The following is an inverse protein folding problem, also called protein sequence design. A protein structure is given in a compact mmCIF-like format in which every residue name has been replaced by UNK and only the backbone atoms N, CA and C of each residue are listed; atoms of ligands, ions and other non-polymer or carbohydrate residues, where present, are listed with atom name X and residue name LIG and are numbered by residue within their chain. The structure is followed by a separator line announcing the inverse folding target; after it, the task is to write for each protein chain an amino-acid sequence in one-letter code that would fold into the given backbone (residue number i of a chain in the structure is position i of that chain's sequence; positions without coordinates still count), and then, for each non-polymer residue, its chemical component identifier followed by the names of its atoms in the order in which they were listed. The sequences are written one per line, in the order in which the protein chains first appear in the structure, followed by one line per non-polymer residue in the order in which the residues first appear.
data_IF_698111389048
#
_entry.id   IF_698111389048
#
_cell.length_a   1.000
_cell.length_b   1.000
_cell.length_c   1.000
_cell.angle_alpha   90.00
_cell.angle_beta   90.00
_cell.angle_gamma   90.00
#
_symmetry.space_group_name_H-M   'P 1'
#
loop_
_entity.id
_entity.type
_entity.pdbx_description
1 polymer ?
#
# COMPACT_ATOMS: atom_id res chain seq x y z
N UNK A 1 -6.99 26.11 0.35
CA UNK A 1 -5.99 24.58 0.97
C UNK A 1 -5.63 24.45 -0.35
N UNK A 2 -4.37 23.85 -0.60
CA UNK A 2 -3.67 23.61 -1.53
C UNK A 2 -3.24 22.20 -1.08
N UNK A 3 -2.91 21.09 -2.01
CA UNK A 3 -2.40 19.49 -1.60
C UNK A 3 -0.98 19.56 -2.24
N UNK A 4 -0.16 19.26 -1.40
CA UNK A 4 1.47 19.10 -1.82
C UNK A 4 1.51 17.79 -1.76
N UNK A 5 2.48 17.17 -2.29
CA UNK A 5 3.33 15.77 -2.41
C UNK A 5 4.18 15.61 -2.72
N UNK A 6 4.69 14.23 -2.63
CA UNK A 6 6.47 13.80 -2.25
C UNK A 6 6.04 12.12 -2.77
N UNK A 7 7.10 11.62 -3.98
CA UNK A 7 7.43 10.41 -4.19
C UNK A 7 8.15 9.97 -2.66
N UNK A 8 7.50 8.81 -2.09
CA UNK A 8 8.29 8.15 -1.41
C UNK A 8 9.15 6.60 -2.19
N UNK A 9 9.88 6.31 -1.28
CA UNK A 9 10.36 5.00 -1.83
C UNK A 9 9.17 3.77 -2.22
N UNK A 10 9.94 3.27 -3.60
CA UNK A 10 8.87 2.77 -4.44
C UNK A 10 9.19 1.14 -3.41
N UNK A 11 8.06 0.59 -3.77
CA UNK A 11 7.77 -0.34 -3.16
C UNK A 11 7.41 -1.82 -4.13
N UNK A 12 8.97 -2.48 -3.89
CA UNK A 12 9.99 -3.51 -4.94
C UNK A 12 9.33 -4.73 -4.32
N UNK A 13 9.34 -5.98 -5.41
CA UNK A 13 9.24 -7.15 -4.66
C UNK A 13 10.35 -7.79 -5.68
N UNK A 14 11.42 -7.78 -5.28
CA UNK A 14 12.48 -8.91 -6.31
C UNK A 14 12.00 -10.10 -6.43
N UNK A 15 12.65 -10.72 -7.65
CA UNK A 15 12.14 -12.40 -8.18
C UNK A 15 12.77 -12.60 -7.16
N UNK A 16 12.06 -13.95 -7.26
CA UNK A 16 12.15 -15.00 -6.24
C UNK A 16 11.31 -14.95 -4.73
N UNK A 17 10.59 -13.79 -4.47
CA UNK A 17 9.88 -13.27 -3.28
C UNK A 17 9.19 -12.67 -3.18
N UNK A 18 8.31 -12.33 -2.11
CA UNK A 18 6.81 -12.29 -1.85
C UNK A 18 6.55 -10.69 -0.87
N UNK A 19 6.61 -10.09 0.13
CA UNK A 19 6.91 -8.82 0.26
C UNK A 19 7.31 -8.29 -0.39
N UNK A 20 7.14 -6.49 -0.60
CA UNK A 20 8.34 -5.73 -0.61
C UNK A 20 8.79 -4.90 0.29
N UNK A 21 9.87 -4.26 0.08
CA UNK A 21 10.11 -3.31 1.49
C UNK A 21 8.89 -2.77 2.36
N UNK A 22 8.89 -2.16 3.51
CA UNK A 22 8.00 -1.26 4.21
C UNK A 22 8.26 0.20 3.64
N UNK A 23 7.21 0.99 3.60
CA UNK A 23 7.18 2.11 4.24
C UNK A 23 7.07 1.99 5.48
N UNK A 24 7.49 2.90 6.25
CA UNK A 24 7.66 3.35 7.89
C UNK A 24 6.74 4.63 8.33
N UNK A 25 6.76 4.65 9.87
CA UNK A 25 5.60 5.59 9.86
C UNK A 25 6.26 6.77 9.45
N UNK A 26 7.90 7.00 9.28
CA UNK A 26 8.17 8.09 9.33
C UNK A 26 7.86 9.04 7.81
N UNK A 27 7.77 7.92 6.92
CA UNK A 27 7.42 8.05 5.12
C UNK A 27 5.90 8.26 5.17
N UNK A 28 5.04 7.92 6.34
CA UNK A 28 3.75 8.31 6.32
C UNK A 28 3.31 9.30 7.08
N UNK A 29 4.10 9.65 7.35
CA UNK A 29 3.91 11.19 8.51
C UNK A 29 3.39 12.47 7.28
N UNK A 30 2.17 12.53 8.39
CA UNK A 30 1.43 13.76 7.51
C UNK A 30 0.96 13.58 6.31
N UNK A 31 0.69 12.11 6.13
CA UNK A 31 -0.12 11.61 4.90
C UNK A 31 -1.61 11.99 4.73
N UNK A 32 -2.07 12.28 4.34
CA UNK A 32 -3.97 12.39 4.24
C UNK A 32 -3.84 11.33 3.15
N UNK A 33 -3.09 11.46 2.03
CA UNK A 33 -3.36 9.82 0.99
C UNK A 33 -2.49 9.31 0.46
N UNK A 34 -2.50 8.24 -0.21
CA UNK A 34 -1.13 7.51 -0.52
C UNK A 34 -1.70 6.84 -1.68
N UNK A 35 -1.28 7.71 -2.79
CA UNK A 35 -1.46 7.05 -4.09
C UNK A 35 -0.22 6.17 -4.90
N UNK A 36 -0.94 4.75 -4.99
CA UNK A 36 -0.15 3.41 -5.73
C UNK A 36 -0.48 3.59 -6.80
N UNK A 37 0.73 3.54 -7.81
CA UNK A 37 0.70 3.14 -9.24
C UNK A 37 1.90 1.49 -9.43
N UNK A 38 0.12 0.80 -9.88
CA UNK A 38 0.49 -0.45 -10.20
C UNK A 38 1.66 -0.79 -11.65
N UNK A 39 2.59 -1.72 -11.53
CA UNK A 39 3.64 -2.19 -12.31
C UNK A 39 2.91 -2.25 -13.59
N UNK A 40 2.96 -2.06 -14.95
CA UNK A 40 2.69 -1.97 -15.88
C UNK A 40 1.86 -3.58 -16.29
N UNK A 41 2.37 -4.47 -16.06
CA UNK A 41 2.27 -6.01 -15.71
C UNK A 41 2.10 -6.81 -14.33
N UNK A 42 1.04 -7.42 -14.06
CA UNK A 42 0.97 -7.76 -12.90
C UNK A 42 0.45 -9.57 -13.84
N UNK A 43 1.44 -10.77 -12.88
CA UNK A 43 1.01 -12.13 -13.37
C UNK A 43 -0.52 -12.17 -13.11
N UNK A 44 -1.19 -12.85 -14.10
CA UNK A 44 -2.57 -13.04 -13.66
C UNK A 44 -3.07 -14.48 -12.59
N UNK A 45 -1.82 -15.25 -12.37
CA UNK A 45 -1.61 -16.47 -11.39
C UNK A 45 -1.17 -15.62 -9.77
N UNK A 46 -0.97 -14.42 -9.26
CA UNK A 46 -1.31 -13.84 -8.21
C UNK A 46 -1.43 -12.69 -8.01
N UNK A 47 -2.44 -12.67 -6.85
CA UNK A 47 -3.03 -11.75 -6.35
C UNK A 47 -2.09 -10.97 -5.31
N UNK A 48 -2.16 -9.56 -4.99
CA UNK A 48 -1.39 -8.50 -4.55
C UNK A 48 -2.63 -8.13 -3.88
N UNK A 49 -1.88 -8.01 -2.28
CA UNK A 49 -2.82 -7.19 -1.47
C UNK A 49 -2.08 -6.09 -0.47
N UNK A 50 -2.63 -5.07 -0.23
CA UNK A 50 -2.08 -4.37 0.63
C UNK A 50 -1.88 -4.99 2.07
N UNK A 51 -0.77 -4.44 2.58
CA UNK A 51 -0.43 -5.16 4.21
C UNK A 51 -0.26 -3.93 5.16
N UNK A 52 -0.67 -3.60 6.04
CA UNK A 52 -0.55 -2.59 6.93
C UNK A 52 -0.24 -3.63 8.45
N UNK A 53 0.87 -2.66 9.23
CA UNK A 53 1.11 -3.28 10.58
C UNK A 53 0.66 -1.99 11.53
N UNK A 54 0.14 -2.49 12.51
CA UNK A 54 -0.59 -1.61 13.64
C UNK A 54 1.12 -1.20 14.67
N UNK A 55 0.71 0.33 15.08
CA UNK A 55 1.64 0.22 16.39
C UNK A 55 1.90 -0.94 17.41
N UNK A 56 2.93 -1.57 17.89
CA UNK A 56 3.40 -2.72 18.78
C UNK A 56 2.73 -3.60 18.17
N UNK A 57 2.02 -4.02 16.89
CA UNK A 57 1.63 -5.42 16.43
C UNK A 57 3.13 -6.12 16.19
N UNK A 58 3.20 -7.35 16.29
CA UNK A 58 3.89 -8.04 15.56
C UNK A 58 3.92 -8.65 14.17
N UNK A 59 2.93 -8.93 13.74
CA UNK A 59 2.14 -8.96 12.58
C UNK A 59 1.64 -8.06 12.00
N UNK A 60 1.76 -8.37 10.34
CA UNK A 60 1.40 -8.14 9.39
C UNK A 60 -0.05 -8.30 8.83
N UNK A 61 -1.47 -7.12 8.35
CA UNK A 61 -2.68 -7.85 8.28
C UNK A 61 -2.63 -7.04 6.58
N UNK A 62 -4.01 -7.76 6.36
CA UNK A 62 -4.22 -6.88 4.73
C UNK A 62 -5.23 -5.47 5.24
N UNK A 63 -4.92 -4.92 4.48
CA UNK A 63 -5.73 -3.54 4.60
C UNK A 63 -7.45 -3.62 4.50
N UNK A 64 -8.24 -3.33 5.34
CA UNK A 64 -9.67 -3.63 5.26
C UNK A 64 -10.56 -2.28 5.03
N UNK A 65 -11.41 -2.30 4.34
CA UNK A 65 -12.33 -1.06 4.42
C UNK A 65 -14.05 -1.73 5.18
N UNK A 66 -13.92 -0.91 6.49
CA UNK A 66 -15.54 -0.77 6.58
C UNK A 66 -15.41 -0.74 7.95
N UNK A 67 -16.97 -0.33 8.45
CA UNK A 67 -17.11 0.53 10.06
C UNK A 67 -17.11 -1.07 10.87
N UNK A 68 -16.83 -0.66 12.06
CA UNK A 68 -17.25 -1.45 13.18
C UNK A 68 -18.70 -1.68 13.40
N UNK A 69 -18.67 -3.22 13.50
CA UNK A 69 -19.83 -4.66 13.33
C UNK A 69 -20.22 -4.19 12.04
N UNK A 70 -19.51 -4.19 10.51
CA UNK A 70 -20.02 -4.80 9.41
C UNK A 70 -18.51 -5.85 8.55
N UNK A 71 -19.32 -6.57 8.13
CA UNK A 71 -18.74 -7.61 7.32
C UNK A 71 -17.25 -6.90 6.97
N UNK A 72 -15.75 -6.77 7.45
CA UNK A 72 -14.99 -6.31 6.21
C UNK A 72 -14.92 -6.44 4.95
N UNK A 73 -13.90 -5.98 4.26
CA UNK A 73 -13.61 -6.21 2.72
C UNK A 73 -12.26 -5.82 2.52
N UNK A 74 -11.74 -6.59 2.17
CA UNK A 74 -10.23 -6.31 1.64
C UNK A 74 -10.00 -5.12 0.47
N UNK A 75 -8.89 -4.28 0.70
CA UNK A 75 -8.86 -3.22 0.32
C UNK A 75 -7.79 -3.83 -1.03
N UNK A 76 -8.46 -3.78 -2.23
CA UNK A 76 -7.42 -4.17 -3.28
C UNK A 76 -6.57 -3.09 -4.08
N UNK A 77 -5.61 -3.72 -4.42
CA UNK A 77 -4.45 -2.80 -4.87
C UNK A 77 -5.04 -2.67 -6.18
N UNK A 78 -3.99 -1.50 -7.18
CA UNK A 78 -4.71 -1.22 -8.47
C UNK A 78 -4.43 -2.07 -9.34
N UNK A 79 -5.43 -2.31 -9.73
CA UNK A 79 -5.20 -3.60 -11.29
C UNK A 79 -3.48 -2.71 -12.16
N UNK A 80 -3.21 -3.66 -12.97
CA UNK A 80 -1.77 -3.59 -13.76
C UNK A 80 -1.92 -1.94 -14.78
N UNK A 81 -0.70 -1.13 -14.69
CA UNK A 81 -1.12 -0.12 -15.14
C UNK A 81 -1.75 1.66 -14.55
N UNK A 82 -2.57 0.83 -13.61
CA UNK A 82 -3.69 1.56 -12.90
C UNK A 82 -3.03 2.28 -11.54
N UNK A 83 -3.20 3.41 -11.21
CA UNK A 83 -3.16 4.41 -10.03
C UNK A 83 -4.35 4.20 -9.04
N UNK A 84 -4.33 4.39 -8.24
CA UNK A 84 -5.39 4.20 -7.15
C UNK A 84 -5.01 5.06 -5.72
N UNK A 85 -5.66 5.95 -5.33
CA UNK A 85 -5.44 6.71 -4.43
C UNK A 85 -6.23 6.18 -3.14
N UNK A 86 -5.25 6.06 -1.77
CA UNK A 86 -6.28 5.50 -0.25
C UNK A 86 -6.06 6.82 0.32
N UNK A 87 -7.53 6.88 0.82
CA UNK A 87 -7.44 8.00 1.46
C UNK A 87 -7.34 7.62 2.98
N UNK A 88 -6.65 7.97 3.95
CA UNK A 88 -5.97 7.89 5.18
C UNK A 88 -7.04 7.64 6.36
N UNK A 89 -8.05 8.85 6.35
CA UNK A 89 -9.07 9.14 7.27
C UNK A 89 -10.30 7.91 7.08
N UNK A 90 -10.56 7.48 5.99
CA UNK A 90 -10.87 6.34 5.17
C UNK A 90 -11.30 5.07 5.78
N UNK A 91 -10.01 4.74 5.64
CA UNK A 91 -9.54 3.36 5.69
C UNK A 91 -8.49 3.27 6.72
N UNK A 92 -8.96 4.18 7.88
CA UNK A 92 -7.91 4.21 9.45
C UNK A 92 -6.31 3.86 8.73
N UNK A 93 -6.06 4.09 7.98
CA UNK A 93 -4.22 3.96 7.49
C UNK A 93 -3.36 4.92 8.67
N UNK A 94 -4.02 5.85 9.07
CA UNK A 94 -3.05 6.49 10.42
C UNK A 94 -2.58 5.67 11.78
N UNK A 95 -3.87 4.95 11.40
CA UNK A 95 -3.36 4.38 13.26
C UNK A 95 -2.55 2.92 12.57
N UNK A 96 -1.78 2.98 11.73
CA UNK A 96 -0.64 1.83 11.24
C UNK A 96 0.87 3.08 11.37
N UNK A 97 1.91 1.64 11.34
CA UNK A 97 3.31 1.98 11.66
C UNK A 97 4.11 1.61 10.32
N UNK A 98 2.74 0.59 9.96
CA UNK A 98 3.95 0.30 8.23
C UNK A 98 2.92 -0.20 7.22
N UNK A 99 3.48 -0.05 5.82
CA UNK A 99 2.87 -0.20 4.75
C UNK A 99 3.43 -0.85 3.96
N UNK A 100 3.15 -2.26 2.83
CA UNK A 100 3.92 -2.96 1.98
C UNK A 100 2.96 -3.10 1.09
N UNK A 101 3.35 -3.97 -0.13
CA UNK A 101 2.78 -4.86 -1.13
C UNK A 101 3.44 -5.94 -0.66
N UNK A 102 2.25 -7.00 -0.72
CA UNK A 102 2.08 -8.68 -0.80
C UNK A 102 1.71 -9.80 -1.81
N UNK A 103 2.53 -10.13 -2.38
CA UNK A 103 2.12 -10.91 -3.28
C UNK A 103 1.19 -12.43 -2.38
N UNK A 104 0.18 -13.44 -3.25
CA UNK A 104 -0.31 -14.24 -2.72
C UNK A 104 0.93 -15.28 -2.84
N UNK A 105 1.93 -15.24 -4.02
CA UNK A 105 2.40 -15.97 -4.02
C UNK A 105 4.23 -15.67 -4.38
N UNK A 106 4.61 -16.59 -4.65
CA UNK A 106 6.38 -15.92 -4.73
C UNK A 106 6.39 -15.20 -6.74
N UNK A 107 6.96 -14.11 -6.68
CA UNK A 107 6.96 -13.21 -7.95
C UNK A 107 8.17 -14.00 -8.64
N UNK A 108 8.07 -14.74 -9.84
CA UNK A 108 9.00 -15.58 -10.44
C UNK A 108 8.77 -15.01 -11.84
N UNK A 109 9.12 -14.33 -12.36
CA UNK A 109 9.14 -13.71 -13.55
C UNK A 109 9.66 -12.56 -13.97
N UNK A 110 9.81 -11.31 -13.06
CA UNK A 110 10.31 -10.40 -13.27
C UNK A 110 10.24 -9.25 -11.55
N UNK A 111 11.21 -8.73 -11.57
CA UNK A 111 10.84 -7.23 -10.44
C UNK A 111 9.69 -6.53 -10.76
N UNK A 112 9.05 -6.45 -9.48
CA UNK A 112 7.67 -5.54 -9.52
C UNK A 112 8.15 -4.72 -8.48
N UNK A 113 7.52 -3.66 -9.16
CA UNK A 113 7.65 -2.72 -9.04
C UNK A 113 6.56 -1.58 -8.83
N UNK A 114 6.36 -1.19 -7.60
CA UNK A 114 4.70 -0.45 -7.26
C UNK A 114 5.35 1.09 -7.21
N UNK A 115 5.12 2.08 -7.65
CA UNK A 115 5.11 3.06 -7.50
C UNK A 115 4.27 4.09 -6.13
N UNK A 116 5.09 4.81 -5.37
CA UNK A 116 4.33 5.00 -4.04
C UNK A 116 4.68 6.64 -4.24
N UNK A 117 3.26 7.56 -3.93
CA UNK A 117 3.30 8.74 -3.67
C UNK A 117 2.04 9.25 -2.27
N UNK A 118 3.16 10.22 -1.62
CA UNK A 118 2.50 10.59 -0.41
C UNK A 118 1.74 12.31 -0.85
N UNK A 119 0.38 12.22 -0.01
CA UNK A 119 -0.24 13.67 -0.42
C UNK A 119 -0.67 14.02 1.00
N UNK A 120 -0.47 15.64 1.47
CA UNK A 120 -0.62 15.91 2.64
C UNK A 120 -1.00 17.44 2.13
N UNK A 121 -1.80 18.05 3.48
CA UNK A 121 -2.50 19.12 3.00
C UNK A 121 -1.50 20.25 3.02
N UNK A 122 -1.19 20.68 2.14
CA UNK A 122 0.02 22.03 1.76
C UNK A 122 -0.86 23.14 2.88
N UNK A 123 0.17 24.46 3.63
CA UNK A 123 -0.48 25.31 4.49
C UNK A 123 -0.29 26.41 3.44
#
# INVERSE_FOLDING_TARGET
MSIAYARLPDLAIPDGTKPSNALTALDLEDAVAIVLTAPATIAESLTYVIQVRRWGAATWTTLQEGDIGVALADVLAPAAAKSQCYEMSRLGISAFHSFRINASGVVSDALRVWECTKLWSGV
#
